data_IF_143457366110
#
_entry.id   IF_143457366110
#
_cell.length_a   1.000
_cell.length_b   1.000
_cell.length_c   1.000
_cell.angle_alpha   90.00
_cell.angle_beta   90.00
_cell.angle_gamma   90.00
#
_symmetry.space_group_name_H-M   'P 1'
#
loop_
_entity.id
_entity.type
_entity.pdbx_description
1 polymer ?
2 non-polymer ?
3 water ?
#
# COMPACT_ATOMS: atom_id res chain seq x y z
N UNK A 2 -4.07 25.73 -0.58
CA UNK A 2 -2.80 26.26 -1.04
C UNK A 2 -2.17 27.17 -0.02
N UNK A 3 -1.52 26.54 0.95
CA UNK A 3 -0.86 27.23 2.04
C UNK A 3 -0.07 28.44 1.57
N UNK A 4 -0.34 29.61 2.15
CA UNK A 4 0.45 30.81 1.85
C UNK A 4 1.37 31.15 2.98
N UNK A 5 0.90 31.01 4.20
CA UNK A 5 1.78 31.30 5.30
C UNK A 5 2.05 30.05 6.06
N UNK A 6 3.31 29.72 6.24
CA UNK A 6 3.65 28.54 6.97
C UNK A 6 2.66 28.31 8.07
N UNK A 7 2.19 27.08 8.19
CA UNK A 7 1.33 26.68 9.26
C UNK A 7 2.15 26.25 10.41
N UNK A 8 1.57 26.22 11.58
CA UNK A 8 2.25 25.70 12.72
C UNK A 8 2.29 24.21 12.59
N UNK A 9 3.06 23.57 13.43
CA UNK A 9 3.12 22.13 13.41
C UNK A 9 1.76 21.49 13.71
N UNK A 10 0.98 22.05 14.62
CA UNK A 10 -0.31 21.46 14.93
C UNK A 10 -1.29 21.67 13.82
N UNK A 11 -1.28 22.85 13.24
CA UNK A 11 -2.14 23.11 12.11
C UNK A 11 -1.74 22.29 10.88
N UNK A 12 -0.46 22.04 10.72
CA UNK A 12 0.00 21.26 9.58
C UNK A 12 -0.48 19.83 9.74
N UNK A 13 -0.36 19.31 10.95
CA UNK A 13 -0.87 18.01 11.23
C UNK A 13 -2.34 17.88 10.86
N UNK A 14 -3.13 18.88 11.22
CA UNK A 14 -4.57 18.88 10.87
C UNK A 14 -4.77 18.85 9.35
N UNK A 15 -3.98 19.58 8.61
CA UNK A 15 -4.08 19.62 7.16
C UNK A 15 -3.73 18.26 6.60
N UNK A 16 -2.71 17.64 7.15
CA UNK A 16 -2.29 16.35 6.67
C UNK A 16 -3.40 15.36 6.94
N UNK A 17 -3.92 15.38 8.14
CA UNK A 17 -5.01 14.49 8.50
C UNK A 17 -6.23 14.74 7.65
N UNK A 18 -6.44 15.94 7.22
CA UNK A 18 -7.56 16.18 6.39
C UNK A 18 -7.49 15.42 5.09
N UNK A 19 -6.32 15.03 4.65
CA UNK A 19 -6.20 14.32 3.38
C UNK A 19 -6.78 12.92 3.49
N UNK A 20 -6.97 12.43 4.69
CA UNK A 20 -7.65 11.19 4.93
C UNK A 20 -9.03 11.06 4.32
N UNK A 21 -9.61 12.18 3.96
CA UNK A 21 -10.90 12.19 3.34
C UNK A 21 -10.81 11.48 2.02
N UNK A 22 -9.61 11.39 1.47
CA UNK A 22 -9.41 10.77 0.19
C UNK A 22 -8.84 9.36 0.33
N UNK A 23 -8.83 8.83 1.52
CA UNK A 23 -8.29 7.52 1.76
C UNK A 23 -9.11 6.48 1.06
N UNK A 24 -8.50 5.34 0.79
CA UNK A 24 -9.09 4.35 -0.09
C UNK A 24 -10.32 3.62 0.47
N UNK A 25 -10.56 3.77 1.76
CA UNK A 25 -11.77 3.21 2.33
C UNK A 25 -13.01 3.80 1.72
N UNK A 26 -12.87 4.82 0.91
CA UNK A 26 -14.03 5.42 0.31
C UNK A 26 -14.26 4.98 -1.09
N UNK A 27 -13.44 4.04 -1.55
CA UNK A 27 -13.55 3.50 -2.90
C UNK A 27 -14.62 2.43 -2.95
N UNK A 28 -15.48 2.51 -3.93
CA UNK A 28 -16.57 1.55 -4.07
C UNK A 28 -16.17 0.13 -3.96
N UNK A 29 -14.98 -0.23 -4.40
CA UNK A 29 -14.52 -1.59 -4.31
C UNK A 29 -14.24 -1.97 -2.89
N UNK A 30 -13.70 -1.05 -2.12
CA UNK A 30 -13.40 -1.33 -0.75
C UNK A 30 -14.70 -1.41 0.01
N UNK A 31 -15.63 -0.58 -0.37
CA UNK A 31 -16.89 -0.52 0.32
C UNK A 31 -17.60 -1.85 0.14
N UNK A 32 -17.67 -2.33 -1.09
CA UNK A 32 -18.31 -3.59 -1.40
C UNK A 32 -17.71 -4.78 -0.71
N UNK A 33 -16.42 -4.78 -0.47
CA UNK A 33 -15.80 -5.88 0.22
C UNK A 33 -16.22 -5.88 1.67
N UNK A 34 -16.25 -4.73 2.28
CA UNK A 34 -16.56 -4.65 3.69
C UNK A 34 -18.06 -4.57 3.92
N UNK A 35 -18.81 -4.66 2.83
CA UNK A 35 -20.25 -4.72 2.83
C UNK A 35 -20.72 -6.13 2.63
N UNK A 36 -19.84 -7.01 2.18
CA UNK A 36 -20.22 -8.36 1.89
C UNK A 36 -20.86 -8.41 0.52
N UNK A 37 -20.81 -7.33 -0.25
CA UNK A 37 -21.40 -7.29 -1.56
C UNK A 37 -20.46 -7.71 -2.64
N UNK A 38 -19.24 -7.99 -2.24
CA UNK A 38 -18.21 -8.38 -3.18
C UNK A 38 -18.37 -9.83 -3.49
N UNK A 39 -18.12 -10.19 -4.72
CA UNK A 39 -18.10 -11.56 -5.14
C UNK A 39 -16.81 -12.21 -4.71
N UNK A 40 -16.73 -13.51 -4.83
CA UNK A 40 -15.56 -14.24 -4.47
C UNK A 40 -14.41 -13.95 -5.41
N UNK A 41 -14.72 -13.58 -6.64
CA UNK A 41 -13.69 -13.29 -7.63
C UNK A 41 -12.99 -12.02 -7.21
N UNK A 42 -13.82 -11.11 -6.72
CA UNK A 42 -13.41 -9.81 -6.30
C UNK A 42 -12.53 -9.92 -5.11
N UNK A 43 -12.80 -10.90 -4.25
CA UNK A 43 -12.04 -11.04 -3.03
C UNK A 43 -10.70 -11.65 -3.31
N UNK A 44 -10.66 -12.67 -4.14
CA UNK A 44 -9.40 -13.30 -4.41
C UNK A 44 -8.51 -12.37 -5.21
N UNK A 45 -9.10 -11.65 -6.15
CA UNK A 45 -8.39 -10.64 -6.88
C UNK A 45 -7.76 -9.62 -5.94
N UNK A 46 -8.51 -9.18 -4.96
CA UNK A 46 -8.04 -8.19 -4.02
C UNK A 46 -6.87 -8.67 -3.24
N UNK A 47 -6.93 -9.85 -2.71
CA UNK A 47 -5.81 -10.39 -1.99
C UNK A 47 -4.57 -10.58 -2.85
N UNK A 48 -4.74 -11.05 -4.07
CA UNK A 48 -3.59 -11.31 -4.88
C UNK A 48 -2.92 -10.01 -5.24
N UNK A 49 -3.72 -9.00 -5.52
CA UNK A 49 -3.20 -7.70 -5.94
C UNK A 49 -2.65 -6.88 -4.80
N UNK A 50 -3.31 -6.90 -3.65
CA UNK A 50 -2.78 -6.27 -2.47
C UNK A 50 -1.50 -6.89 -2.04
N UNK A 51 -1.35 -8.18 -2.27
CA UNK A 51 -0.12 -8.83 -1.92
C UNK A 51 1.10 -8.17 -2.59
N UNK A 52 0.93 -7.68 -3.80
CA UNK A 52 2.04 -7.07 -4.52
C UNK A 52 2.51 -5.81 -3.80
N UNK A 53 1.56 -5.05 -3.31
CA UNK A 53 1.85 -3.90 -2.52
C UNK A 53 2.65 -4.35 -1.33
N UNK A 54 2.18 -5.35 -0.63
CA UNK A 54 2.87 -5.78 0.56
C UNK A 54 4.27 -6.30 0.33
N UNK A 55 4.51 -6.93 -0.79
CA UNK A 55 5.84 -7.43 -1.03
C UNK A 55 6.77 -6.33 -1.51
N UNK A 56 6.21 -5.19 -1.86
CA UNK A 56 6.97 -4.05 -2.34
C UNK A 56 7.37 -3.13 -1.20
N UNK A 57 6.57 -3.07 -0.16
CA UNK A 57 6.87 -2.24 0.98
C UNK A 57 8.28 -2.37 1.52
N UNK A 58 8.76 -3.59 1.75
CA UNK A 58 10.12 -3.72 2.24
C UNK A 58 11.16 -3.20 1.26
N UNK A 59 10.93 -3.35 -0.01
CA UNK A 59 11.84 -2.83 -1.01
C UNK A 59 11.80 -1.31 -0.92
N UNK A 60 10.61 -0.78 -0.76
CA UNK A 60 10.40 0.67 -0.62
C UNK A 60 11.11 1.22 0.61
N UNK A 61 11.00 0.54 1.72
CA UNK A 61 11.66 0.94 2.94
C UNK A 61 13.19 0.84 2.89
N UNK A 62 13.68 -0.14 2.19
CA UNK A 62 15.09 -0.28 2.05
C UNK A 62 15.60 0.82 1.17
N UNK A 63 14.85 1.19 0.16
CA UNK A 63 15.23 2.28 -0.71
C UNK A 63 15.41 3.58 0.08
N UNK A 64 14.50 3.84 0.99
CA UNK A 64 14.56 4.99 1.87
C UNK A 64 15.83 4.98 2.72
N UNK A 65 16.12 3.84 3.33
CA UNK A 65 17.32 3.70 4.11
C UNK A 65 18.59 3.94 3.31
N UNK A 66 18.64 3.44 2.10
CA UNK A 66 19.77 3.62 1.22
C UNK A 66 20.05 5.08 0.93
N UNK A 67 19.03 5.91 1.09
CA UNK A 67 19.08 7.32 0.81
C UNK A 67 19.22 8.17 2.09
N UNK A 68 19.40 7.50 3.20
CA UNK A 68 19.34 8.12 4.49
C UNK A 68 20.61 8.00 5.31
N UNK A 69 21.43 9.00 5.28
CA UNK A 69 22.70 8.97 5.98
C UNK A 69 22.61 9.20 7.49
N UNK A 70 21.43 9.23 8.06
CA UNK A 70 21.26 9.43 9.50
C UNK A 70 21.05 8.12 10.18
N UNK A 71 22.04 7.64 10.90
CA UNK A 71 21.94 6.36 11.57
C UNK A 71 20.74 6.17 12.50
N UNK A 72 20.33 7.20 13.22
CA UNK A 72 19.23 7.07 14.15
C UNK A 72 17.94 6.93 13.42
N UNK A 73 17.81 7.59 12.31
CA UNK A 73 16.63 7.40 11.52
C UNK A 73 16.58 5.97 10.99
N UNK A 74 17.71 5.46 10.53
CA UNK A 74 17.80 4.10 10.01
C UNK A 74 17.48 3.06 11.07
N UNK A 75 17.85 3.36 12.31
CA UNK A 75 17.60 2.44 13.39
C UNK A 75 16.12 2.27 13.61
N UNK A 76 15.35 3.32 13.42
CA UNK A 76 13.92 3.16 13.47
C UNK A 76 13.36 2.56 12.19
N UNK A 77 13.83 3.03 11.05
CA UNK A 77 13.22 2.62 9.80
C UNK A 77 13.38 1.13 9.54
N UNK A 78 14.47 0.54 9.97
CA UNK A 78 14.71 -0.87 9.71
C UNK A 78 13.67 -1.78 10.35
N UNK A 79 13.01 -1.28 11.36
CA UNK A 79 12.00 -2.06 12.02
C UNK A 79 10.83 -2.31 11.10
N UNK A 80 10.63 -1.47 10.11
CA UNK A 80 9.61 -1.69 9.15
C UNK A 80 9.92 -2.92 8.31
N UNK A 81 11.18 -3.13 7.99
CA UNK A 81 11.58 -4.25 7.18
C UNK A 81 11.47 -5.55 7.95
N UNK A 82 11.87 -5.54 9.21
CA UNK A 82 11.67 -6.70 10.06
C UNK A 82 10.22 -7.05 10.24
N UNK A 83 9.35 -6.05 10.28
CA UNK A 83 7.92 -6.27 10.37
C UNK A 83 7.39 -6.98 9.17
N UNK A 84 7.89 -6.65 8.00
CA UNK A 84 7.35 -7.23 6.80
C UNK A 84 7.97 -8.55 6.48
N UNK A 85 9.26 -8.62 6.63
CA UNK A 85 9.99 -9.82 6.28
C UNK A 85 9.95 -10.87 7.37
N UNK A 86 9.64 -10.46 8.58
CA UNK A 86 9.67 -11.35 9.68
C UNK A 86 11.09 -11.54 10.14
N UNK A 87 11.24 -12.21 11.27
CA UNK A 87 12.54 -12.51 11.82
C UNK A 87 13.24 -11.24 12.24
N UNK A 91 7.65 -14.09 11.99
CA UNK A 91 6.92 -14.44 10.78
C UNK A 91 6.80 -13.31 9.75
N UNK A 92 6.21 -12.19 10.14
CA UNK A 92 6.13 -11.03 9.28
C UNK A 92 4.85 -10.90 8.53
N UNK A 93 4.64 -9.75 7.93
CA UNK A 93 3.42 -9.48 7.23
C UNK A 93 3.32 -10.11 5.87
N UNK A 94 4.42 -10.33 5.21
CA UNK A 94 4.32 -10.97 3.95
C UNK A 94 3.74 -12.36 4.22
N UNK A 95 4.28 -13.03 5.22
CA UNK A 95 3.76 -14.33 5.60
C UNK A 95 2.31 -14.32 6.04
N UNK A 96 1.94 -13.35 6.83
CA UNK A 96 0.55 -13.18 7.19
C UNK A 96 -0.38 -13.07 6.00
N UNK A 97 0.05 -12.40 4.95
CA UNK A 97 -0.78 -12.24 3.78
C UNK A 97 -0.86 -13.53 2.98
N UNK A 98 0.15 -14.36 3.11
CA UNK A 98 0.17 -15.63 2.43
C UNK A 98 -0.88 -16.53 3.05
N UNK A 99 -1.05 -16.39 4.34
CA UNK A 99 -2.09 -17.09 5.04
C UNK A 99 -3.48 -16.60 4.70
N UNK A 100 -3.65 -15.31 4.48
CA UNK A 100 -4.95 -14.84 4.07
C UNK A 100 -5.26 -15.34 2.69
N UNK A 101 -4.23 -15.46 1.87
CA UNK A 101 -4.43 -15.99 0.55
C UNK A 101 -5.02 -17.37 0.65
N UNK A 102 -4.37 -18.22 1.43
CA UNK A 102 -4.86 -19.56 1.68
C UNK A 102 -6.30 -19.53 2.17
N UNK A 103 -6.60 -18.70 3.13
CA UNK A 103 -7.95 -18.60 3.63
C UNK A 103 -8.98 -18.30 2.57
N UNK A 104 -8.60 -17.67 1.47
CA UNK A 104 -9.58 -17.31 0.46
C UNK A 104 -9.46 -18.17 -0.76
N UNK A 105 -8.66 -19.20 -0.63
CA UNK A 105 -8.54 -20.16 -1.69
C UNK A 105 -7.44 -20.02 -2.69
N UNK A 106 -6.37 -19.30 -2.33
CA UNK A 106 -5.24 -19.09 -3.22
C UNK A 106 -4.02 -19.73 -2.64
N UNK A 107 -3.22 -20.38 -3.46
CA UNK A 107 -2.04 -21.02 -2.96
C UNK A 107 -0.87 -20.09 -2.80
N UNK A 108 0.09 -20.49 -1.99
CA UNK A 108 1.28 -19.71 -1.84
C UNK A 108 1.93 -19.41 -3.15
N UNK A 109 1.98 -20.38 -4.05
CA UNK A 109 2.60 -20.15 -5.34
C UNK A 109 1.79 -19.16 -6.11
N UNK A 110 0.49 -19.17 -5.93
CA UNK A 110 -0.36 -18.29 -6.69
C UNK A 110 0.05 -16.86 -6.37
N UNK A 111 0.31 -16.61 -5.11
CA UNK A 111 0.61 -15.30 -4.61
C UNK A 111 2.05 -14.92 -4.82
N UNK A 112 2.94 -15.81 -4.45
CA UNK A 112 4.35 -15.53 -4.55
C UNK A 112 4.73 -15.29 -5.97
N UNK A 113 4.04 -15.94 -6.88
CA UNK A 113 4.40 -15.81 -8.26
C UNK A 113 4.10 -14.42 -8.82
N UNK A 114 3.20 -13.71 -8.18
CA UNK A 114 2.74 -12.43 -8.65
C UNK A 114 2.09 -12.52 -10.01
N UNK A 115 1.70 -13.71 -10.41
CA UNK A 115 1.07 -13.85 -11.71
C UNK A 115 -0.31 -13.22 -11.85
N UNK A 116 -1.05 -13.06 -10.78
CA UNK A 116 -2.36 -12.49 -10.85
C UNK A 116 -2.41 -10.98 -10.76
N UNK A 117 -1.27 -10.37 -10.53
CA UNK A 117 -1.19 -8.93 -10.35
C UNK A 117 -1.47 -8.17 -11.62
N UNK A 118 -2.50 -7.37 -11.59
CA UNK A 118 -2.88 -6.58 -12.73
C UNK A 118 -1.85 -5.50 -13.00
N UNK A 119 -1.61 -5.21 -14.26
CA UNK A 119 -0.64 -4.20 -14.60
C UNK A 119 -0.96 -2.82 -14.00
N UNK A 120 -2.21 -2.43 -13.87
CA UNK A 120 -2.53 -1.17 -13.24
C UNK A 120 -2.16 -1.13 -11.78
N UNK A 121 -2.28 -2.25 -11.12
CA UNK A 121 -1.84 -2.38 -9.77
C UNK A 121 -0.33 -2.29 -9.72
N UNK A 122 0.33 -3.03 -10.58
CA UNK A 122 1.77 -3.02 -10.67
C UNK A 122 2.37 -1.63 -10.89
N UNK A 123 1.84 -0.90 -11.84
CA UNK A 123 2.31 0.41 -12.15
C UNK A 123 2.11 1.39 -10.97
N UNK A 124 0.98 1.28 -10.31
CA UNK A 124 0.71 2.14 -9.19
C UNK A 124 1.66 1.84 -8.06
N UNK A 125 1.80 0.58 -7.73
CA UNK A 125 2.72 0.19 -6.69
C UNK A 125 4.20 0.52 -6.99
N UNK A 126 4.64 0.23 -8.19
CA UNK A 126 5.99 0.49 -8.58
C UNK A 126 6.29 1.99 -8.53
N UNK A 127 5.27 2.80 -8.71
CA UNK A 127 5.43 4.24 -8.59
C UNK A 127 5.85 4.62 -7.21
N UNK A 128 5.34 3.93 -6.22
CA UNK A 128 5.72 4.15 -4.85
C UNK A 128 7.19 3.84 -4.63
N UNK A 129 7.61 2.69 -5.13
CA UNK A 129 8.99 2.30 -5.05
C UNK A 129 9.92 3.29 -5.74
N UNK A 130 9.60 3.71 -6.94
CA UNK A 130 10.42 4.52 -7.68
C UNK A 130 10.47 5.93 -7.06
N UNK A 131 9.43 6.37 -6.37
CA UNK A 131 9.49 7.60 -5.59
C UNK A 131 10.47 7.46 -4.47
N UNK A 132 10.36 6.38 -3.73
CA UNK A 132 11.27 6.13 -2.66
C UNK A 132 12.73 6.02 -3.10
N UNK A 133 12.99 5.49 -4.28
CA UNK A 133 14.34 5.39 -4.75
C UNK A 133 14.95 6.74 -5.04
N UNK A 134 14.15 7.64 -5.56
CA UNK A 134 14.64 8.86 -6.12
C UNK A 134 14.49 10.12 -5.26
N UNK A 135 13.50 10.13 -4.39
CA UNK A 135 13.24 11.29 -3.55
C UNK A 135 14.18 11.39 -2.37
N UNK A 136 14.36 12.59 -1.80
CA UNK A 136 15.03 12.77 -0.64
C UNK A 136 14.42 11.85 0.37
N UNK A 137 15.17 11.33 1.32
CA UNK A 137 14.63 10.37 2.24
C UNK A 137 13.50 10.93 3.09
N UNK A 138 13.62 12.18 3.48
CA UNK A 138 12.59 12.80 4.29
C UNK A 138 11.22 12.77 3.62
N UNK A 139 11.17 13.15 2.37
CA UNK A 139 9.95 13.11 1.60
C UNK A 139 9.38 11.72 1.50
N UNK A 140 10.23 10.76 1.18
CA UNK A 140 9.78 9.40 0.99
C UNK A 140 9.30 8.85 2.31
N UNK A 141 10.04 9.13 3.36
CA UNK A 141 9.67 8.66 4.67
C UNK A 141 8.29 9.18 5.10
N UNK A 142 8.06 10.45 4.86
CA UNK A 142 6.83 11.08 5.24
C UNK A 142 5.62 10.50 4.54
N UNK A 143 5.80 10.02 3.33
CA UNK A 143 4.69 9.48 2.58
C UNK A 143 4.09 8.24 3.20
N UNK A 144 4.75 7.68 4.17
CA UNK A 144 4.25 6.52 4.87
C UNK A 144 3.12 6.86 5.84
N UNK A 145 2.89 8.13 6.08
CA UNK A 145 1.97 8.51 7.13
C UNK A 145 0.51 8.22 6.85
N UNK A 146 0.18 7.86 5.64
CA UNK A 146 -1.15 7.38 5.37
C UNK A 146 -1.55 6.15 6.17
N UNK A 147 -0.61 5.44 6.77
CA UNK A 147 -1.03 4.28 7.54
C UNK A 147 -1.79 4.74 8.76
N UNK A 148 -1.73 6.02 9.07
CA UNK A 148 -2.49 6.64 10.13
C UNK A 148 -3.97 6.81 9.84
N UNK A 149 -4.34 6.72 8.58
CA UNK A 149 -5.70 6.87 8.21
C UNK A 149 -6.46 5.57 8.39
N UNK A 150 -5.76 4.51 8.69
CA UNK A 150 -6.41 3.24 8.89
C UNK A 150 -6.95 3.19 10.31
N UNK A 162 -15.24 -11.13 7.34
CA UNK A 162 -15.83 -12.35 6.84
C UNK A 162 -15.62 -13.52 7.77
N UNK A 163 -16.73 -14.11 8.21
CA UNK A 163 -18.05 -13.66 7.84
C UNK A 163 -17.99 -12.15 7.54
N UNK A 164 -18.81 -11.71 6.58
CA UNK A 164 -19.57 -12.61 5.73
C UNK A 164 -18.59 -13.42 4.99
N UNK A 165 -19.03 -13.93 3.87
CA UNK A 165 -18.16 -14.80 3.13
C UNK A 165 -17.85 -16.04 3.93
N UNK A 166 -18.82 -16.93 4.01
CA UNK A 166 -18.69 -18.18 4.76
C UNK A 166 -17.61 -19.09 4.22
N UNK A 167 -17.30 -18.97 2.94
CA UNK A 167 -16.32 -19.84 2.31
C UNK A 167 -14.91 -19.53 2.70
N UNK A 168 -14.76 -18.49 3.50
CA UNK A 168 -13.44 -18.10 3.93
C UNK A 168 -13.03 -18.90 5.16
N UNK A 169 -11.86 -19.49 5.10
CA UNK A 169 -11.34 -20.29 6.20
C UNK A 169 -10.92 -19.47 7.40
N UNK A 170 -11.72 -19.55 8.44
CA UNK A 170 -11.47 -18.88 9.70
C UNK A 170 -10.03 -18.91 10.19
N UNK A 171 -9.37 -20.04 10.08
CA UNK A 171 -8.05 -20.21 10.68
C UNK A 171 -6.93 -19.42 10.00
N UNK A 172 -7.00 -19.31 8.69
CA UNK A 172 -6.00 -18.55 7.97
C UNK A 172 -6.22 -17.09 8.28
N UNK A 173 -7.48 -16.69 8.17
CA UNK A 173 -7.91 -15.36 8.45
C UNK A 173 -7.37 -14.85 9.76
N UNK A 174 -7.78 -15.51 10.82
CA UNK A 174 -7.40 -15.09 12.15
C UNK A 174 -5.92 -15.04 12.20
N UNK A 175 -5.29 -15.94 11.47
CA UNK A 175 -3.86 -15.99 11.46
C UNK A 175 -3.27 -14.73 10.85
N UNK A 176 -3.92 -14.25 9.80
CA UNK A 176 -3.47 -13.07 9.11
C UNK A 176 -3.75 -11.87 9.96
N UNK A 177 -5.01 -11.72 10.32
CA UNK A 177 -5.37 -10.64 11.20
C UNK A 177 -4.44 -10.57 12.39
N UNK A 178 -4.02 -11.71 12.89
CA UNK A 178 -3.23 -11.72 14.09
C UNK A 178 -1.78 -11.33 13.88
N UNK A 179 -1.20 -11.76 12.78
CA UNK A 179 0.19 -11.46 12.54
C UNK A 179 0.36 -9.99 12.26
N UNK A 180 -0.64 -9.42 11.63
CA UNK A 180 -0.57 -8.03 11.31
C UNK A 180 -0.57 -7.23 12.56
N UNK A 181 -0.99 -7.83 13.66
CA UNK A 181 -1.15 -7.05 14.86
C UNK A 181 0.10 -6.97 15.69
N UNK A 182 1.12 -7.70 15.31
CA UNK A 182 2.35 -7.62 16.06
C UNK A 182 3.45 -6.78 15.40
N UNK A 183 3.10 -5.93 14.44
CA UNK A 183 4.09 -5.05 13.84
C UNK A 183 4.67 -4.11 14.88
N UNK A 184 5.96 -3.77 14.76
CA UNK A 184 6.64 -2.90 15.73
C UNK A 184 7.09 -1.51 15.27
N UNK A 185 6.86 -1.21 14.00
CA UNK A 185 7.24 0.07 13.45
C UNK A 185 6.46 1.18 14.14
N UNK A 186 7.05 2.35 14.15
CA UNK A 186 6.41 3.56 14.62
C UNK A 186 5.62 4.22 13.51
N UNK A 187 4.36 3.85 13.42
CA UNK A 187 3.47 4.39 12.42
C UNK A 187 3.40 5.90 12.42
N UNK A 188 3.70 6.54 13.55
CA UNK A 188 3.66 7.99 13.63
C UNK A 188 4.95 8.64 13.15
N UNK A 189 6.00 7.87 12.96
CA UNK A 189 7.28 8.42 12.56
C UNK A 189 7.12 9.39 11.40
N UNK A 190 6.43 8.99 10.36
CA UNK A 190 6.29 9.83 9.20
C UNK A 190 5.70 11.18 9.54
N UNK A 191 4.80 11.20 10.51
CA UNK A 191 4.13 12.42 10.93
C UNK A 191 5.04 13.35 11.69
N UNK A 192 5.74 12.82 12.65
CA UNK A 192 6.66 13.62 13.42
C UNK A 192 7.74 14.19 12.53
N UNK A 193 8.14 13.45 11.50
CA UNK A 193 9.13 13.92 10.57
C UNK A 193 8.60 15.05 9.74
N UNK A 194 7.39 14.88 9.28
CA UNK A 194 6.78 15.85 8.45
C UNK A 194 6.62 17.17 9.22
N UNK A 195 6.24 17.07 10.48
CA UNK A 195 6.06 18.28 11.30
C UNK A 195 7.38 18.96 11.58
N UNK A 196 8.44 18.19 11.77
CA UNK A 196 9.76 18.76 11.94
C UNK A 196 10.36 19.28 10.64
N UNK A 197 10.17 18.53 9.56
CA UNK A 197 10.83 18.82 8.33
C UNK A 197 10.12 19.88 7.52
N UNK A 198 8.80 19.90 7.56
CA UNK A 198 8.05 20.75 6.69
C UNK A 198 7.78 22.08 7.37
N UNK A 199 8.77 22.94 7.42
CA UNK A 199 8.73 24.15 8.21
C UNK A 199 8.65 25.41 7.42
N UNK A 200 8.20 25.28 6.19
CA UNK A 200 8.00 26.41 5.35
C UNK A 200 6.76 26.16 4.57
N UNK A 201 6.15 27.21 4.05
CA UNK A 201 4.96 27.03 3.29
C UNK A 201 5.22 26.16 2.08
N UNK A 202 6.40 26.27 1.52
CA UNK A 202 6.74 25.57 0.31
C UNK A 202 6.85 24.05 0.55
N UNK A 203 7.50 23.68 1.63
CA UNK A 203 7.63 22.29 2.00
C UNK A 203 6.30 21.69 2.37
N UNK A 204 5.44 22.49 2.99
CA UNK A 204 4.16 22.03 3.44
C UNK A 204 3.24 21.73 2.29
N UNK A 205 3.20 22.61 1.32
CA UNK A 205 2.41 22.35 0.15
C UNK A 205 2.93 21.15 -0.61
N UNK A 206 4.23 21.03 -0.68
CA UNK A 206 4.80 19.89 -1.37
C UNK A 206 4.47 18.61 -0.62
N UNK A 207 4.49 18.61 0.69
CA UNK A 207 4.19 17.43 1.42
C UNK A 207 2.75 17.01 1.22
N UNK A 208 1.87 17.97 1.06
CA UNK A 208 0.49 17.64 0.84
C UNK A 208 0.33 17.03 -0.52
N UNK A 209 1.11 17.46 -1.47
CA UNK A 209 1.06 16.89 -2.79
C UNK A 209 1.65 15.47 -2.79
N UNK A 210 2.67 15.23 -1.99
CA UNK A 210 3.23 13.91 -1.85
C UNK A 210 2.21 12.96 -1.22
N UNK A 211 1.48 13.44 -0.24
CA UNK A 211 0.41 12.66 0.34
C UNK A 211 -0.66 12.33 -0.66
N UNK A 212 -1.00 13.29 -1.50
CA UNK A 212 -1.98 13.06 -2.51
C UNK A 212 -1.51 11.97 -3.51
N UNK A 213 -0.25 12.04 -3.88
CA UNK A 213 0.39 11.02 -4.70
C UNK A 213 0.16 9.64 -4.09
N UNK A 214 0.44 9.51 -2.82
CA UNK A 214 0.29 8.24 -2.16
C UNK A 214 -1.14 7.77 -2.15
N UNK A 215 -2.07 8.69 -1.94
CA UNK A 215 -3.47 8.37 -1.94
C UNK A 215 -3.90 7.93 -3.30
N UNK A 216 -3.37 8.57 -4.33
CA UNK A 216 -3.65 8.22 -5.72
C UNK A 216 -3.20 6.79 -6.06
N UNK A 217 -2.09 6.38 -5.49
CA UNK A 217 -1.59 5.03 -5.69
C UNK A 217 -2.62 4.06 -5.21
N UNK A 218 -3.08 4.24 -4.00
CA UNK A 218 -4.05 3.34 -3.42
C UNK A 218 -5.39 3.31 -4.13
N UNK A 219 -5.86 4.46 -4.56
CA UNK A 219 -7.08 4.52 -5.32
C UNK A 219 -6.90 3.88 -6.66
N UNK A 220 -5.76 4.10 -7.30
CA UNK A 220 -5.54 3.55 -8.64
C UNK A 220 -5.45 2.02 -8.63
N UNK A 221 -4.91 1.46 -7.57
CA UNK A 221 -4.86 0.03 -7.41
C UNK A 221 -6.29 -0.51 -7.47
N UNK A 222 -7.18 0.15 -6.76
CA UNK A 222 -8.58 -0.25 -6.69
C UNK A 222 -9.31 -0.04 -7.99
N UNK A 223 -9.01 1.00 -8.72
CA UNK A 223 -9.57 1.17 -10.04
C UNK A 223 -9.22 0.02 -10.97
N UNK A 224 -8.01 -0.47 -10.85
CA UNK A 224 -7.55 -1.54 -11.70
C UNK A 224 -8.34 -2.80 -11.41
N UNK A 225 -8.55 -3.04 -10.13
CA UNK A 225 -9.33 -4.15 -9.65
C UNK A 225 -10.80 -4.02 -10.05
N UNK A 226 -11.34 -2.83 -9.99
CA UNK A 226 -12.68 -2.56 -10.42
C UNK A 226 -12.84 -2.94 -11.88
N UNK A 227 -11.97 -2.46 -12.74
CA UNK A 227 -12.06 -2.79 -14.13
C UNK A 227 -12.01 -4.28 -14.40
N UNK A 228 -11.14 -4.98 -13.72
CA UNK A 228 -10.96 -6.38 -14.02
C UNK A 228 -12.00 -7.29 -13.41
N UNK A 229 -12.32 -7.09 -12.16
CA UNK A 229 -13.10 -8.06 -11.44
C UNK A 229 -14.54 -7.64 -11.24
N UNK A 230 -14.86 -6.40 -11.53
CA UNK A 230 -16.17 -5.90 -11.26
C UNK A 230 -16.83 -5.42 -12.50
N UNK A 231 -16.07 -4.97 -13.47
CA UNK A 231 -16.68 -4.52 -14.68
C UNK A 231 -16.40 -5.46 -15.82
N UNK A 232 -15.88 -6.63 -15.54
CA UNK A 232 -15.55 -7.56 -16.63
C UNK A 232 -14.73 -6.88 -17.75
N UNK A 233 -13.77 -6.04 -17.41
CA UNK A 233 -12.93 -5.40 -18.41
C UNK A 233 -11.42 -5.49 -18.14
N UNK A 234 -10.97 -6.67 -17.81
CA UNK A 234 -9.55 -6.89 -17.57
C UNK A 234 -8.78 -6.61 -18.82
N UNK A 235 -7.45 -6.55 -18.70
CA UNK A 235 -6.63 -6.23 -19.86
C UNK A 235 -6.87 -7.19 -21.01
N UNK A 236 -7.00 -6.65 -22.20
CA UNK A 236 -7.09 -7.40 -23.43
C UNK A 236 -8.35 -8.24 -23.56
N UNK A 237 -9.38 -7.92 -22.80
CA UNK A 237 -10.62 -8.67 -22.81
C UNK A 237 -11.27 -8.70 -24.18
N UNK A 238 -10.97 -7.76 -25.03
CA UNK A 238 -11.54 -7.74 -26.34
C UNK A 238 -10.80 -8.62 -27.32
N UNK A 239 -9.76 -9.28 -26.85
CA UNK A 239 -8.86 -9.98 -27.71
C UNK A 239 -8.49 -11.36 -27.22
N UNK A 240 -8.79 -11.66 -25.96
CA UNK A 240 -8.47 -12.95 -25.42
C UNK A 240 -9.19 -13.11 -24.12
N UNK A 241 -9.32 -14.33 -23.64
CA UNK A 241 -9.93 -14.58 -22.37
C UNK A 241 -8.88 -15.05 -21.40
N UNK A 242 -7.66 -15.25 -21.86
CA UNK A 242 -6.56 -15.62 -21.02
C UNK A 242 -5.94 -14.36 -20.39
N UNK A 243 -5.22 -14.52 -19.31
CA UNK A 243 -4.42 -13.43 -18.75
C UNK A 243 -3.19 -13.27 -19.59
N UNK A 244 -3.00 -12.12 -20.23
CA UNK A 244 -1.91 -11.91 -21.15
C UNK A 244 -0.86 -10.86 -20.70
N UNK A 245 -1.12 -10.19 -19.60
CA UNK A 245 -0.24 -9.14 -19.11
C UNK A 245 1.11 -9.64 -18.64
N UNK A 246 2.11 -8.77 -18.58
CA UNK A 246 3.39 -9.16 -18.06
C UNK A 246 3.33 -9.46 -16.59
N UNK A 247 4.19 -10.34 -16.12
CA UNK A 247 4.14 -10.82 -14.76
C UNK A 247 5.46 -10.74 -14.02
N UNK A 248 6.38 -9.94 -14.54
CA UNK A 248 7.74 -9.88 -14.08
C UNK A 248 8.17 -8.49 -13.66
N UNK A 249 8.90 -8.40 -12.55
CA UNK A 249 9.55 -7.17 -12.17
C UNK A 249 10.81 -7.06 -12.99
N UNK A 250 10.67 -6.60 -14.21
CA UNK A 250 11.71 -6.67 -15.18
C UNK A 250 13.06 -6.13 -14.81
N UNK A 251 13.11 -5.08 -14.01
CA UNK A 251 14.42 -4.54 -13.69
C UNK A 251 15.05 -5.14 -12.45
N UNK A 252 14.28 -5.91 -11.70
CA UNK A 252 14.77 -6.56 -10.53
C UNK A 252 14.94 -8.07 -10.70
N UNK A 253 14.24 -8.68 -11.64
CA UNK A 253 14.24 -10.13 -11.76
C UNK A 253 14.74 -10.50 -13.13
#
# INVERSE_FOLDING_TARGET
>A
MLITDTLSPQAFEEALRAKGDFYHIHHPYHIAMHNGNATREQIQGWVANRFYYQTTIPLKDAAIMANCPDAQTRRKWVQRILDHDGSHGEDGGIEAWLRLGEAVGLSRDDLLSERHVLPGVRFAVDAYLNFARRACWQEAACSSLTELFAPQIHQSRLDSWPQHYPWIKEEGYFSFRSSLSQANRDVEHGLALAKAYCDSAEKQNRMLEILQFKLDILWSMLDAMTMAYALQRPPYHTVTDKAAWHTTRLVLEHHHHH
#
